data_IF_950441381371
#
_entry.id   IF_950441381371
#
_cell.length_a   1.000
_cell.length_b   1.000
_cell.length_c   1.000
_cell.angle_alpha   90.00
_cell.angle_beta   90.00
_cell.angle_gamma   90.00
#
_symmetry.space_group_name_H-M   'P 1'
#
loop_
_entity.id
_entity.type
_entity.pdbx_description
1 polymer ?
#
# COMPACT_ATOMS: atom_id res chain seq x y z
N UNK A 1 -12.67 15.46 0.88
CA UNK A 1 -11.91 14.35 0.10
C UNK A 1 -11.61 13.39 0.73
N UNK A 2 -10.15 13.12 1.26
CA UNK A 2 -9.48 11.59 1.67
C UNK A 2 -8.19 12.58 2.64
N UNK A 3 -8.05 12.17 4.22
CA UNK A 3 -7.08 12.48 4.82
C UNK A 3 -6.24 11.46 4.75
N UNK A 4 -4.80 10.95 4.53
CA UNK A 4 -4.17 10.12 5.40
C UNK A 4 -3.29 10.24 6.05
N UNK A 5 -3.13 9.43 7.13
CA UNK A 5 -1.69 9.24 8.13
C UNK A 5 -1.19 8.62 7.96
N UNK A 6 0.54 8.92 7.52
CA UNK A 6 1.24 8.17 7.61
C UNK A 6 2.09 8.09 8.61
N UNK A 7 2.18 7.12 9.40
CA UNK A 7 3.34 7.39 10.90
C UNK A 7 4.82 7.29 10.80
N UNK A 8 4.99 6.36 11.83
CA UNK A 8 6.38 5.59 11.41
C UNK A 8 6.52 4.33 10.91
N UNK A 9 7.59 3.69 10.91
CA UNK A 9 7.53 2.57 9.90
C UNK A 9 6.87 1.49 10.46
N UNK A 10 6.39 1.47 11.23
CA UNK A 10 5.04 0.11 11.70
C UNK A 10 3.74 0.55 12.38
N UNK A 11 3.78 2.00 12.58
CA UNK A 11 2.26 2.37 13.07
C UNK A 11 1.84 3.77 12.59
N UNK A 12 1.13 4.42 12.51
CA UNK A 12 0.19 5.49 12.19
C UNK A 12 0.66 6.42 13.34
N UNK A 13 0.44 5.74 14.65
CA UNK A 13 0.88 6.47 15.99
C UNK A 13 2.16 6.94 16.21
N UNK A 14 2.58 8.09 16.66
CA UNK A 14 4.15 8.57 17.25
C UNK A 14 3.92 8.41 18.66
N UNK A 15 5.39 7.82 18.64
CA UNK A 15 5.64 7.32 20.70
C UNK A 15 7.14 8.67 20.71
N UNK A 16 6.93 9.42 21.21
CA UNK A 16 7.76 10.22 21.76
C UNK A 16 8.28 10.86 23.53
N UNK A 17 9.10 10.56 23.88
CA UNK A 17 9.51 11.49 25.17
C UNK A 17 9.28 12.28 25.37
N UNK A 18 9.49 13.24 24.23
CA UNK A 18 9.06 15.21 24.77
C UNK A 18 8.18 15.80 24.04
N UNK A 19 7.22 14.92 22.95
CA UNK A 19 5.84 15.39 23.02
C UNK A 19 4.37 14.45 23.51
N UNK A 20 3.14 14.73 23.83
CA UNK A 20 1.99 14.05 23.86
C UNK A 20 2.04 12.90 22.40
N UNK A 21 1.70 11.72 22.33
CA UNK A 21 1.38 11.31 20.89
C UNK A 21 -0.02 11.60 20.44
N UNK A 22 -0.22 11.65 18.82
CA UNK A 22 -1.63 12.15 18.24
C UNK A 22 -2.48 10.57 19.30
N UNK A 23 -3.52 11.23 19.72
CA UNK A 23 -4.50 10.22 19.45
C UNK A 23 -5.33 10.08 18.34
N UNK A 24 -5.32 9.13 17.44
CA UNK A 24 -5.80 8.95 16.61
C UNK A 24 -7.33 8.92 16.56
N UNK A 25 -7.66 8.43 17.83
CA UNK A 25 -9.44 8.48 17.63
C UNK A 25 -9.68 9.16 17.98
N UNK A 26 -9.77 10.56 18.52
CA UNK A 26 -9.99 11.75 18.88
C UNK A 26 -9.62 12.46 17.12
N UNK A 27 -8.63 12.74 17.07
CA UNK A 27 -8.59 13.13 15.47
C UNK A 27 -9.47 12.43 14.44
N UNK A 28 -9.32 11.57 14.39
CA UNK A 28 -10.37 10.79 13.60
C UNK A 28 -11.50 11.24 13.70
N UNK A 29 -12.03 11.34 14.56
CA UNK A 29 -13.80 11.58 15.18
C UNK A 29 -13.83 13.44 14.87
N UNK A 30 -12.57 13.93 15.28
CA UNK A 30 -13.13 15.67 14.52
C UNK A 30 -13.08 15.73 13.09
N UNK A 31 -12.33 15.02 12.35
CA UNK A 31 -12.63 15.21 11.03
C UNK A 31 -14.21 14.78 10.41
N UNK A 32 -14.04 15.20 9.14
CA UNK A 32 -15.35 15.72 8.55
C UNK A 32 -15.32 14.79 7.11
N UNK A 33 -13.66 14.09 7.45
CA UNK A 33 -13.65 13.49 5.87
C UNK A 33 -12.91 11.63 6.55
N UNK A 34 -12.93 10.69 5.49
CA UNK A 34 -12.88 9.53 5.71
C UNK A 34 -11.16 9.60 5.95
N UNK A 35 -10.59 8.88 6.96
CA UNK A 35 -9.17 9.03 7.47
C UNK A 35 -9.17 7.25 6.70
N UNK A 36 -7.62 7.12 6.23
CA UNK A 36 -7.27 6.45 5.57
C UNK A 36 -5.16 6.44 7.26
N UNK A 37 -4.85 5.23 7.58
CA UNK A 37 -3.67 5.29 8.47
C UNK A 37 -3.44 3.86 8.53
N UNK A 38 -1.76 4.14 8.48
CA UNK A 38 -1.03 3.41 8.51
C UNK A 38 0.88 3.63 8.77
N UNK A 39 1.77 2.62 8.62
CA UNK A 39 1.90 1.30 7.89
C UNK A 39 1.27 0.43 8.88
N UNK A 40 1.00 -0.87 8.14
CA UNK A 40 0.34 -1.54 9.58
C UNK A 40 1.37 -3.21 8.88
N UNK A 41 1.05 -4.17 9.20
CA UNK A 41 1.89 -5.34 8.80
C UNK A 41 0.95 -6.23 9.59
N UNK A 42 0.74 -6.21 10.77
CA UNK A 42 0.33 -7.60 11.36
C UNK A 42 -1.08 -7.92 11.29
N UNK A 43 -1.75 -8.30 11.84
CA UNK A 43 -3.14 -8.46 12.47
C UNK A 43 -3.48 -7.74 13.57
N UNK A 44 -2.31 -7.88 14.63
CA UNK A 44 -2.82 -6.79 15.96
C UNK A 44 -2.50 -5.12 15.37
N UNK A 45 -1.94 -5.19 14.82
CA UNK A 45 -1.77 -3.46 14.27
C UNK A 45 -3.11 -3.12 13.39
N UNK A 46 -3.13 -4.01 12.71
CA UNK A 46 -4.46 -3.57 11.67
C UNK A 46 -5.65 -3.48 12.20
N UNK A 47 -5.72 -4.78 13.00
CA UNK A 47 -7.16 -4.45 14.56
C UNK A 47 -7.47 -3.50 15.13
N UNK A 48 -5.66 -2.88 15.61
CA UNK A 48 -5.58 -2.02 16.13
C UNK A 48 -5.97 0.00 16.05
N UNK A 49 -5.65 -0.18 14.82
CA UNK A 49 -5.87 1.12 13.94
C UNK A 49 -7.09 0.97 13.60
N UNK A 50 -8.10 -0.43 12.91
CA UNK A 50 -9.26 -0.60 12.30
C UNK A 50 -10.18 0.20 13.78
N UNK A 51 -9.63 -0.24 14.83
CA UNK A 51 -10.46 0.27 16.16
C UNK A 51 -10.70 1.61 16.40
N UNK A 52 -9.80 2.76 15.59
CA UNK A 52 -9.53 4.18 16.03
C UNK A 52 -10.53 4.37 15.70
N UNK A 53 -11.12 3.92 14.31
CA UNK A 53 -12.24 4.65 13.38
C UNK A 53 -11.93 4.97 12.07
N UNK A 54 -10.82 4.37 11.56
CA UNK A 54 -10.13 4.75 10.47
C UNK A 54 -11.14 4.19 9.25
N UNK A 55 -11.49 4.69 7.95
CA UNK A 55 -11.31 4.19 6.93
C UNK A 55 -11.18 3.15 5.99
N UNK A 56 -9.80 3.64 6.30
CA UNK A 56 -8.52 2.27 5.67
C UNK A 56 -7.90 1.87 6.26
N UNK A 57 -6.88 1.01 6.13
CA UNK A 57 -5.56 0.91 6.67
C UNK A 57 -4.62 0.62 5.87
N UNK A 58 -3.20 1.68 5.79
CA UNK A 58 -2.06 1.02 4.57
C UNK A 58 -1.61 0.08 4.90
N UNK A 59 -1.38 -0.74 4.56
CA UNK A 59 -0.46 -2.51 4.70
C UNK A 59 0.86 -2.37 3.94
N UNK A 60 2.08 -2.26 4.80
CA UNK A 60 3.48 -2.18 3.77
C UNK A 60 3.69 -0.97 4.71
N UNK A 61 5.42 -1.55 4.49
CA UNK A 61 6.82 -0.93 5.11
C UNK A 61 8.14 -1.45 4.90
N UNK A 62 9.24 -0.64 4.37
CA UNK A 62 10.36 -0.44 3.65
C UNK A 62 10.35 -1.49 2.21
N UNK A 63 9.11 -1.22 1.51
CA UNK A 63 9.03 -2.01 -0.19
C UNK A 63 9.04 -0.88 -1.17
N UNK A 64 9.14 0.07 -0.69
CA UNK A 64 9.10 1.33 -2.07
C UNK A 64 10.48 1.64 -2.24
N UNK A 65 10.58 1.36 -3.27
CA UNK A 65 11.66 1.72 -4.39
C UNK A 65 12.99 2.80 -3.94
N UNK A 66 12.26 4.01 -3.27
CA UNK A 66 13.19 4.60 -2.58
C UNK A 66 13.52 4.40 -0.95
N UNK A 67 12.88 3.42 -0.77
CA UNK A 67 12.89 3.03 1.27
C UNK A 67 14.04 2.71 1.19
N UNK A 68 15.35 2.91 2.63
CA UNK A 68 16.13 2.84 2.78
C UNK A 68 15.78 1.68 4.22
N UNK A 69 14.24 1.42 4.73
CA UNK A 69 14.05 1.24 5.92
C UNK A 69 14.62 -0.32 5.96
N UNK A 70 14.24 -1.27 4.88
CA UNK A 70 14.86 -2.32 5.06
C UNK A 70 16.15 -2.49 5.18
N UNK A 71 16.87 -2.01 4.48
CA UNK A 71 18.56 -1.67 4.44
C UNK A 71 18.75 -1.37 5.33
N UNK A 72 18.73 -0.59 5.89
CA UNK A 72 19.29 0.46 6.97
C UNK A 72 19.08 -0.11 8.71
N UNK A 73 17.53 -0.42 8.85
CA UNK A 73 17.16 -1.22 9.89
C UNK A 73 16.65 -1.95 10.01
N UNK A 74 16.43 -3.19 9.30
CA UNK A 74 16.14 -4.24 8.93
C UNK A 74 14.67 -4.45 8.83
N UNK A 75 13.53 -3.48 8.60
CA UNK A 75 12.52 -3.69 8.92
C UNK A 75 11.75 -3.63 7.56
N UNK A 76 10.60 -4.64 6.84
CA UNK A 76 9.70 -4.36 6.31
C UNK A 76 8.76 -5.52 6.15
N UNK A 77 8.32 -5.32 5.40
CA UNK A 77 6.68 -6.05 5.70
C UNK A 77 6.47 -7.29 4.25
N UNK A 78 6.93 -8.26 4.48
CA UNK A 78 6.21 -9.10 3.44
C UNK A 78 4.79 -9.08 2.39
N UNK A 79 4.79 -8.56 1.80
CA UNK A 79 3.34 -8.16 1.50
C UNK A 79 2.62 -8.87 1.28
N UNK A 80 2.50 -10.09 0.41
CA UNK A 80 1.55 -11.12 0.53
C UNK A 80 1.00 -11.67 1.93
N UNK A 81 1.78 -11.96 2.74
CA UNK A 81 1.80 -12.54 4.23
C UNK A 81 0.84 -11.34 4.88
N UNK A 82 1.43 -9.85 5.18
CA UNK A 82 0.99 -8.32 5.63
C UNK A 82 -0.38 -8.53 4.95
N UNK A 83 -0.85 -8.17 3.76
CA UNK A 83 -2.55 -8.07 3.37
C UNK A 83 -2.88 -9.63 3.73
N UNK A 84 -2.69 -10.52 4.03
CA UNK A 84 -3.50 -11.50 4.01
C UNK A 84 -3.91 -11.45 5.77
N UNK A 85 -2.55 -11.23 6.42
CA UNK A 85 -3.30 -10.91 8.02
C UNK A 85 -4.07 -9.57 8.56
N UNK A 86 -3.80 -8.75 7.53
CA UNK A 86 -4.66 -7.31 7.67
C UNK A 86 -5.73 -7.71 7.47
N UNK A 87 -6.42 -8.49 5.94
CA UNK A 87 -7.28 -8.85 5.30
C UNK A 87 -8.11 -9.73 6.34
N UNK A 88 -7.25 -10.36 7.14
CA UNK A 88 -8.11 -11.48 8.28
C UNK A 88 -8.30 -10.33 9.63
N UNK A 89 -7.77 -9.79 9.63
CA UNK A 89 -8.25 -8.09 10.81
C UNK A 89 -9.72 -7.32 10.72
N UNK A 90 -9.52 -7.55 9.37
CA UNK A 90 -10.42 -6.83 8.65
C UNK A 90 -12.35 -7.64 9.00
N UNK A 91 -12.24 -8.90 8.54
CA UNK A 91 -13.39 -9.40 8.48
C UNK A 91 -13.77 -9.89 10.04
N UNK A 92 -12.95 -10.02 10.85
CA UNK A 92 -12.98 -9.92 12.26
C UNK A 92 -14.10 -8.90 12.78
N UNK A 93 -12.85 -7.57 12.77
CA UNK A 93 -13.64 -6.36 12.78
C UNK A 93 -14.70 -5.97 12.23
N UNK A 94 -14.96 -6.78 11.33
CA UNK A 94 -16.43 -5.96 10.48
C UNK A 94 -17.47 -6.97 10.98
N UNK A 95 -17.37 -8.18 11.90
CA UNK A 95 -18.35 -8.79 12.49
C UNK A 95 -17.79 -7.98 13.97
N UNK A 96 -16.83 -7.66 14.66
CA UNK A 96 -17.32 -7.18 15.94
C UNK A 96 -17.44 -5.60 16.17
N UNK A 97 -17.99 -4.82 14.65
CA UNK A 97 -17.97 -3.42 14.22
C UNK A 97 -19.70 -3.73 13.90
N UNK A 98 -20.34 -4.75 14.06
CA UNK A 98 -21.40 -4.88 13.50
C UNK A 98 -21.95 -4.41 12.38
N UNK A 99 -20.69 -4.57 11.27
CA UNK A 99 -20.88 -4.44 9.55
C UNK A 99 -19.61 -3.34 9.22
N UNK A 100 -19.13 -2.93 9.91
CA UNK A 100 -18.38 -1.41 9.21
C UNK A 100 -17.25 -2.14 8.74
N UNK A 101 -17.07 -1.47 7.52
CA UNK A 101 -16.15 -2.34 6.54
C UNK A 101 -15.04 -0.78 6.34
N UNK A 102 -13.57 -1.65 7.02
CA UNK A 102 -12.14 -0.71 6.21
C UNK A 102 -11.72 -1.41 5.38
N UNK A 103 -11.50 -0.56 4.54
CA UNK A 103 -10.34 -0.51 3.38
C UNK A 103 -9.00 -1.10 3.51
N UNK A 104 -8.64 -2.25 2.85
CA UNK A 104 -7.04 -2.66 2.89
C UNK A 104 -6.35 -2.23 1.69
N UNK A 105 -5.44 -1.58 1.94
CA UNK A 105 -4.48 -0.56 0.99
C UNK A 105 -3.24 -1.08 1.06
N UNK A 106 -2.90 -1.73 0.13
CA UNK A 106 -1.36 -2.49 -0.06
C UNK A 106 -0.38 -1.39 -0.46
N UNK A 107 0.55 -0.65 0.21
CA UNK A 107 1.50 0.06 0.10
C UNK A 107 3.15 -0.37 -0.05
N UNK A 108 3.77 0.17 -1.25
CA UNK A 108 4.99 -0.61 -1.17
C UNK A 108 5.23 -1.71 -2.29
N UNK A 109 6.33 -1.77 -2.73
CA UNK A 109 6.97 -3.05 -3.67
C UNK A 109 6.10 -3.48 -5.00
N UNK A 110 5.11 -2.27 -5.16
CA UNK A 110 4.02 -2.67 -6.46
C UNK A 110 4.32 -2.29 -7.83
N UNK A 111 6.06 -2.84 -8.33
CA UNK A 111 6.56 -2.37 -9.14
C UNK A 111 6.10 -2.71 -10.29
N UNK A 112 5.19 -3.71 -10.76
CA UNK A 112 4.39 -4.32 -11.87
C UNK A 112 3.27 -5.00 -11.68
N UNK A 113 2.47 -5.05 -12.88
CA UNK A 113 1.32 -5.59 -13.13
C UNK A 113 1.05 -6.63 -11.94
N UNK A 114 1.83 -7.54 -12.12
CA UNK A 114 1.80 -8.58 -11.29
C UNK A 114 1.70 -8.86 -10.12
N UNK A 115 2.71 -8.05 -9.17
CA UNK A 115 2.62 -7.46 -8.06
C UNK A 115 1.11 -6.99 -7.29
N UNK A 116 0.30 -5.76 -8.17
CA UNK A 116 -0.70 -5.22 -8.30
C UNK A 116 -1.48 -6.62 -8.16
N UNK A 117 -1.94 -7.60 -9.19
CA UNK A 117 -3.05 -8.13 -9.30
C UNK A 117 -2.70 -9.17 -7.74
N UNK A 118 -1.18 -9.74 -7.53
CA UNK A 118 -0.93 -10.65 -6.10
C UNK A 118 -1.65 -9.95 -5.38
N UNK A 119 -1.33 -8.34 -4.85
CA UNK A 119 -1.75 -8.01 -3.72
C UNK A 119 -3.60 -8.09 -3.54
N UNK A 120 -4.21 -7.44 -4.70
CA UNK A 120 -5.46 -7.41 -4.54
C UNK A 120 -6.10 -9.18 -4.15
N UNK A 121 -5.66 -10.05 -5.03
CA UNK A 121 -5.95 -11.35 -4.67
C UNK A 121 -5.67 -12.04 -3.48
N UNK A 122 -4.69 -11.52 -2.66
CA UNK A 122 -4.67 -11.83 -0.71
C UNK A 122 -5.41 -11.04 -0.29
N UNK A 123 -6.31 -9.81 -0.88
CA UNK A 123 -7.01 -9.34 -0.62
C UNK A 123 -6.73 -7.65 0.18
N UNK A 124 -6.06 -7.08 -0.84
CA UNK A 124 -6.33 -5.81 -0.44
C UNK A 124 -7.51 -5.47 -1.67
N UNK A 125 -8.14 -3.85 -1.32
CA UNK A 125 -9.11 -3.11 -1.52
C UNK A 125 -8.31 -2.75 -2.53
N UNK A 126 -7.52 -2.26 -2.40
CA UNK A 126 -6.73 -0.69 -3.45
C UNK A 126 -5.12 -0.99 -3.37
N UNK A 127 -4.30 -0.39 -4.26
CA UNK A 127 -3.30 -0.19 -4.27
C UNK A 127 -2.37 0.96 -4.10
N UNK A 128 -1.41 1.56 -3.26
CA UNK A 128 -1.00 2.55 -3.38
C UNK A 128 0.70 2.79 -4.38
N UNK A 129 -0.01 3.39 -5.49
CA UNK A 129 1.27 3.20 -6.64
C UNK A 129 2.21 4.43 -6.46
N UNK A 130 3.32 4.00 -6.21
CA UNK A 130 4.93 5.68 -6.04
C UNK A 130 5.65 5.17 -7.25
N UNK A 131 6.88 4.23 -7.26
CA UNK A 131 7.63 4.29 -8.39
C UNK A 131 6.97 4.35 -10.01
N UNK A 132 5.57 3.34 -10.38
CA UNK A 132 4.72 2.74 -10.96
C UNK A 132 4.77 4.12 -11.65
N UNK A 133 3.86 5.27 -11.10
CA UNK A 133 3.56 6.45 -11.39
C UNK A 133 4.91 7.76 -11.69
N UNK A 134 5.90 7.50 -11.10
CA UNK A 134 6.90 8.35 -10.98
C UNK A 134 7.75 8.50 -12.17
N UNK A 135 7.70 6.85 -13.66
CA UNK A 135 7.80 6.50 -14.64
C UNK A 135 6.89 7.79 -15.56
N UNK A 136 5.95 7.77 -15.89
CA UNK A 136 5.16 8.30 -16.28
C UNK A 136 5.90 9.87 -16.46
N UNK A 137 5.77 10.35 -18.00
CA UNK A 137 6.35 11.33 -19.15
C UNK A 137 5.61 12.98 -18.38
N UNK A 138 4.57 12.69 -17.99
CA UNK A 138 4.01 13.68 -17.02
C UNK A 138 4.73 13.90 -15.24
N UNK A 139 5.21 13.13 -14.66
CA UNK A 139 5.76 12.76 -13.52
C UNK A 139 6.83 14.17 -13.58
N UNK A 140 6.89 15.05 -12.55
CA UNK A 140 7.77 15.87 -12.27
C UNK A 140 9.31 15.67 -12.33
N UNK A 141 9.11 14.36 -11.68
CA UNK A 141 10.64 13.67 -11.58
C UNK A 141 11.49 13.05 -12.65
N UNK A 142 10.86 12.96 -13.86
CA UNK A 142 11.68 12.62 -14.97
C UNK A 142 12.33 11.34 -14.38
N UNK A 143 11.85 10.63 -14.01
CA UNK A 143 12.06 8.67 -13.72
C UNK A 143 12.74 8.81 -12.27
N UNK A 144 12.88 10.21 -11.66
CA UNK A 144 13.22 9.73 -10.18
C UNK A 144 12.18 9.70 -8.86
N UNK A 145 12.40 8.86 -8.40
CA UNK A 145 11.33 8.94 -6.97
C UNK A 145 11.82 9.03 -5.70
N UNK A 146 11.39 9.84 -4.90
CA UNK A 146 11.92 9.99 -3.55
C UNK A 146 10.85 9.10 -2.54
N UNK A 147 11.09 8.88 -1.03
CA UNK A 147 10.30 8.51 -0.59
C UNK A 147 9.65 9.72 0.45
N UNK A 148 8.93 9.81 1.46
CA UNK A 148 8.94 10.23 3.15
C UNK A 148 10.03 10.12 3.61
N UNK A 149 10.92 9.10 3.55
CA UNK A 149 11.62 8.94 4.57
C UNK A 149 12.76 10.08 5.03
N UNK A 150 12.85 10.93 5.98
CA UNK A 150 13.39 11.70 6.69
C UNK A 150 15.06 11.31 6.56
N UNK A 151 15.34 12.30 5.64
CA UNK A 151 17.19 12.15 5.68
C UNK A 151 17.77 12.87 7.22
N UNK A 152 18.98 11.85 7.86
CA UNK A 152 19.25 12.14 9.43
C UNK A 152 20.68 11.70 8.94
N UNK A 153 21.81 12.82 9.33
CA UNK A 153 22.93 13.16 9.34
C UNK A 153 24.06 11.90 9.99
N UNK A 154 23.62 10.99 10.90
CA UNK A 154 24.29 9.94 11.75
C UNK A 154 23.44 8.53 11.54
N UNK A 155 22.34 8.79 10.57
CA UNK A 155 22.05 7.51 10.19
C UNK A 155 21.25 7.92 8.75
N UNK A 156 21.67 7.86 8.11
CA UNK A 156 21.01 7.92 6.13
C UNK A 156 19.91 6.96 6.09
N UNK A 157 18.93 8.13 5.84
CA UNK A 157 17.26 7.63 5.08
C UNK A 157 17.09 8.24 3.63
N UNK A 158 16.71 7.54 3.22
CA UNK A 158 15.86 8.06 1.92
C UNK A 158 16.67 8.36 1.07
N UNK A 159 16.41 8.42 -0.08
CA UNK A 159 17.19 8.18 -1.13
C UNK A 159 16.21 8.82 -2.49
N UNK A 160 16.75 9.58 -3.60
CA UNK A 160 16.23 9.44 -4.73
C UNK A 160 16.58 8.39 -5.68
N UNK A 161 15.62 7.07 -5.77
CA UNK A 161 15.82 5.87 -6.85
C UNK A 161 15.78 6.97 -8.46
N UNK A 162 16.54 6.25 -9.24
CA UNK A 162 15.73 6.32 -10.81
C UNK A 162 15.26 5.00 -10.69
N UNK A 163 13.79 5.00 -11.41
CA UNK A 163 12.87 3.54 -11.60
C UNK A 163 12.79 3.58 -13.39
N UNK A 164 13.71 4.63 -13.77
CA UNK A 164 13.20 4.73 -15.75
C UNK A 164 12.18 5.53 -15.58
N UNK A 165 11.73 5.85 -17.34
CA UNK A 165 11.38 6.92 -17.84
C UNK A 165 9.94 5.33 -18.38
N UNK A 166 8.66 5.12 -18.45
CA UNK A 166 7.64 4.44 -18.88
C UNK A 166 6.79 4.72 -19.96
N UNK A 167 6.55 6.13 -20.42
CA UNK A 167 5.67 6.41 -21.46
C UNK A 167 4.87 7.75 -20.58
N UNK A 168 3.49 7.73 -21.59
CA UNK A 168 2.79 8.47 -20.71
C UNK A 168 2.01 7.65 -19.56
N UNK A 169 1.21 8.26 -18.74
CA UNK A 169 0.41 7.91 -17.52
C UNK A 169 -0.28 7.12 -18.31
N UNK A 170 -1.28 7.24 -19.44
CA UNK A 170 -2.10 7.28 -19.93
C UNK A 170 -1.52 5.24 -20.51
N UNK A 171 -0.57 5.47 -20.81
CA UNK A 171 0.33 3.90 -21.27
C UNK A 171 0.49 3.39 -20.39
N UNK A 172 0.86 3.95 -19.16
CA UNK A 172 1.56 3.25 -17.60
C UNK A 172 0.31 2.43 -17.70
N UNK A 173 -0.70 3.27 -17.17
CA UNK A 173 -2.09 2.78 -16.36
C UNK A 173 -3.05 1.25 -17.94
N UNK A 174 -3.05 2.09 -19.11
CA UNK A 174 -4.11 1.36 -20.08
C UNK A 174 -3.18 0.94 -20.93
N UNK A 175 -2.50 1.68 -21.47
CA UNK A 175 -1.30 0.77 -22.11
C UNK A 175 -1.53 1.27 -23.71
N UNK A 176 -1.37 1.14 -24.72
CA UNK A 176 -0.69 0.01 -25.08
C UNK A 176 1.01 -0.29 -24.54
N UNK A 177 0.71 -1.48 -23.88
CA UNK A 177 2.40 -1.97 -23.60
C UNK A 177 3.20 -2.57 -24.91
N UNK A 178 4.37 -2.00 -24.58
CA UNK A 178 5.38 -2.24 -25.58
C UNK A 178 6.42 -3.55 -25.23
N UNK A 179 5.91 -4.15 -23.82
CA UNK A 179 7.07 -4.75 -23.17
C UNK A 179 6.53 -5.78 -22.81
N UNK A 180 7.04 -7.30 -22.19
CA UNK A 180 6.26 -8.12 -21.38
C UNK A 180 6.87 -7.86 -19.94
N UNK A 181 7.22 -6.97 -19.62
CA UNK A 181 7.89 -6.29 -18.11
C UNK A 181 7.14 -6.11 -17.05
N UNK A 182 5.58 -6.23 -17.81
CA UNK A 182 4.43 -6.01 -16.36
C UNK A 182 4.43 -4.13 -15.80
N UNK A 183 5.01 -3.59 -16.36
CA UNK A 183 5.06 -2.08 -16.38
C UNK A 183 4.21 -1.50 -17.20
N UNK A 184 3.55 -1.41 -17.95
CA UNK A 184 2.76 -0.56 -18.31
C UNK A 184 1.29 -1.37 -18.46
N UNK A 185 0.38 -0.92 -18.94
CA UNK A 185 -1.22 -1.31 -19.27
C UNK A 185 -1.43 -1.89 -17.78
N UNK A 186 -1.05 -1.52 -16.53
CA UNK A 186 -1.54 -2.05 -15.66
C UNK A 186 -2.65 -2.47 -15.44
N UNK A 187 -3.67 -1.81 -15.72
CA UNK A 187 -5.51 -1.95 -15.86
C UNK A 187 -5.65 -3.24 -16.89
N UNK A 188 -5.01 -3.53 -18.27
CA UNK A 188 -5.26 -4.24 -19.13
C UNK A 188 -5.09 -5.60 -18.26
N UNK A 189 -3.40 -5.78 -17.82
CA UNK A 189 -3.31 -6.89 -17.08
C UNK A 189 -3.94 -7.49 -16.06
N UNK A 190 -4.67 -6.54 -15.25
CA UNK A 190 -5.20 -6.71 -14.27
C UNK A 190 -6.51 -7.71 -14.64
N UNK A 191 -7.34 -6.85 -15.62
CA UNK A 191 -8.48 -7.30 -15.75
C UNK A 191 -8.43 -8.96 -16.90
N UNK A 192 -7.23 -8.60 -17.40
CA UNK A 192 -6.60 -10.28 -18.07
C UNK A 192 -6.53 -11.27 -16.96
N UNK A 193 -5.61 -10.69 -15.88
CA UNK A 193 -5.18 -11.81 -15.29
C UNK A 193 -7.33 -12.16 -14.00
N UNK A 194 -7.98 -12.15 -13.60
CA UNK A 194 -9.22 -11.42 -13.26
C UNK A 194 -10.18 -12.68 -14.29
N UNK A 195 -10.10 -12.29 -15.98
CA UNK A 195 -10.50 -13.31 -16.59
C UNK A 195 -9.92 -14.64 -16.75
N UNK A 196 -8.62 -14.85 -16.59
CA UNK A 196 -7.92 -15.64 -16.64
C UNK A 196 -8.53 -16.95 -15.04
N UNK A 197 -8.67 -16.38 -14.43
CA UNK A 197 -8.90 -17.03 -13.74
C UNK A 197 -10.35 -16.97 -13.03
N UNK A 198 -11.16 -16.83 -13.89
CA UNK A 198 -12.83 -17.01 -14.13
C UNK A 198 -13.52 -15.78 -13.43
N UNK A 199 -13.00 -14.45 -13.21
CA UNK A 199 -13.56 -13.80 -12.46
C UNK A 199 -13.44 -12.65 -13.10
N UNK A 200 -14.75 -12.00 -12.90
CA UNK A 200 -15.58 -10.64 -13.28
C UNK A 200 -15.70 -9.10 -12.37
N UNK A 201 -15.20 -9.78 -11.24
CA UNK A 201 -15.47 -8.83 -10.01
C UNK A 201 -14.09 -8.79 -9.07
N UNK A 202 -13.75 -7.63 -8.84
CA UNK A 202 -12.79 -7.40 -7.95
C UNK A 202 -13.24 -8.56 -6.47
N UNK A 203 -14.23 -7.87 -5.74
CA UNK A 203 -14.42 -8.40 -4.52
C UNK A 203 -14.37 -9.86 -4.97
N UNK A 204 -14.79 -10.88 -5.84
CA UNK A 204 -14.84 -12.46 -6.08
C UNK A 204 -13.48 -12.85 -6.10
N UNK A 205 -12.45 -11.76 -7.29
CA UNK A 205 -10.96 -12.11 -7.24
C UNK A 205 -10.59 -12.26 -5.96
N UNK A 206 -10.99 -11.71 -4.89
CA UNK A 206 -10.16 -11.75 -3.70
C UNK A 206 -10.38 -12.84 -2.43
N UNK A 207 -11.61 -13.98 -3.10
CA UNK A 207 -11.19 -15.15 -2.98
C UNK A 207 -10.80 -16.12 -4.03
N UNK A 208 -10.11 -15.98 -4.69
CA UNK A 208 -9.12 -16.73 -5.58
C UNK A 208 -8.29 -17.89 -4.55
N UNK A 209 -7.98 -19.16 -5.43
CA UNK A 209 -6.55 -19.60 -4.49
C UNK A 209 -5.45 -19.21 -4.50
N UNK A 210 -4.87 -18.75 -3.61
CA UNK A 210 -3.27 -18.39 -3.95
C UNK A 210 -2.64 -19.49 -3.10
N UNK A 211 -1.25 -19.63 -3.89
CA UNK A 211 -0.25 -20.93 -3.61
C UNK A 211 0.75 -19.96 -2.89
N UNK A 212 1.27 -20.26 -1.61
CA UNK A 212 2.47 -19.60 -1.51
C UNK A 212 3.32 -20.58 -1.45
N UNK A 213 4.59 -19.93 -1.97
CA UNK A 213 5.61 -20.22 -2.08
C UNK A 213 6.77 -20.39 -1.03
N UNK A 214 7.14 -21.63 -0.18
CA UNK A 214 8.31 -21.22 1.05
C UNK A 214 9.50 -21.57 0.47
#
# INVERSE_FOLDING_TARGET
>A
DLFIIRGTTVSAEHVSQNREPLNLKEFIYELDVPVIVGGAATYAAALHLMRTGAAGVLVGFGGGAASSTRASLGIHAPMASAISDVASARRDYLDESGGRYVHVIADGGLGQSGDIVAALATGADAVMLGSTLARASEAPGLGLHWGQEAHHPTMPRGYRAYVGEGGSLEEVLFGPAHSADGRTNLMGALRHSMATCGYSELKEFQRVDVVIQR
#
